data_IF_849969743157
#
_entry.id   IF_849969743157
#
_cell.length_a   1.000
_cell.length_b   1.000
_cell.length_c   1.000
_cell.angle_alpha   90.00
_cell.angle_beta   90.00
_cell.angle_gamma   90.00
#
_symmetry.space_group_name_H-M   'P 1'
#
loop_
_entity.id
_entity.type
_entity.pdbx_description
1 polymer ?
#
# COMPACT_ATOMS: atom_id res chain seq x y z
N UNK A 1 -35.39 -23.23 13.48
CA UNK A 1 -34.09 -23.90 12.79
C UNK A 1 -34.21 -23.29 11.61
N UNK A 2 -35.26 -21.92 10.92
CA UNK A 2 -34.97 -21.31 9.68
C UNK A 2 -33.97 -20.40 9.51
N UNK A 3 -34.26 -19.49 10.72
CA UNK A 3 -33.66 -18.26 10.81
C UNK A 3 -31.85 -18.49 11.15
N UNK A 4 -31.34 -19.39 11.14
CA UNK A 4 -30.10 -19.89 12.19
C UNK A 4 -28.96 -19.65 10.72
N UNK A 5 -29.95 -20.16 9.61
CA UNK A 5 -29.06 -20.32 7.83
C UNK A 5 -28.97 -19.10 7.21
N UNK A 6 -29.94 -18.31 7.51
CA UNK A 6 -29.71 -16.65 7.05
C UNK A 6 -28.87 -16.02 7.52
N UNK A 7 -28.78 -16.07 8.62
CA UNK A 7 -27.82 -14.69 9.25
C UNK A 7 -25.61 -15.65 9.43
N UNK A 8 -25.87 -16.61 8.40
CA UNK A 8 -24.75 -17.05 7.98
C UNK A 8 -24.23 -16.86 6.86
N UNK A 9 -25.01 -15.85 5.70
CA UNK A 9 -24.34 -16.07 4.52
C UNK A 9 -24.31 -13.80 4.32
N UNK A 10 -24.44 -13.45 5.35
CA UNK A 10 -24.65 -11.66 5.62
C UNK A 10 -23.50 -11.62 6.20
N UNK A 11 -22.51 -12.11 7.07
CA UNK A 11 -21.12 -12.48 7.48
C UNK A 11 -20.01 -12.41 6.82
N UNK A 12 -20.58 -12.64 5.27
CA UNK A 12 -19.26 -13.16 4.37
C UNK A 12 -18.81 -11.76 3.50
N UNK A 13 -19.53 -10.87 3.54
CA UNK A 13 -19.42 -9.46 3.19
C UNK A 13 -18.14 -8.62 3.79
N UNK A 14 -18.33 -8.98 5.01
CA UNK A 14 -17.27 -7.63 5.69
C UNK A 14 -16.25 -8.25 6.19
N UNK A 15 -15.77 -9.18 5.68
CA UNK A 15 -13.92 -9.53 5.59
C UNK A 15 -13.32 -9.77 4.90
N UNK A 16 -11.92 -9.58 4.10
CA UNK A 16 -11.13 -9.40 3.53
C UNK A 16 -9.92 -10.63 3.89
N UNK A 17 -9.81 -11.64 2.89
CA UNK A 17 -8.85 -12.60 3.08
C UNK A 17 -7.30 -12.35 2.58
N UNK A 18 -6.47 -12.23 3.63
CA UNK A 18 -4.73 -11.84 3.08
C UNK A 18 -4.45 -13.24 2.84
N UNK A 19 -3.74 -13.04 1.62
CA UNK A 19 -2.78 -14.30 0.28
C UNK A 19 -1.62 -14.70 0.20
N UNK A 20 -0.75 -13.64 0.56
CA UNK A 20 0.37 -13.93 0.38
C UNK A 20 1.16 -14.84 1.87
N UNK A 21 2.56 -15.41 1.23
CA UNK A 21 2.96 -16.07 2.10
C UNK A 21 4.68 -16.11 1.97
N UNK A 22 5.56 -15.43 2.76
CA UNK A 22 7.30 -15.40 2.45
C UNK A 22 7.47 -16.58 3.15
N UNK A 23 8.12 -17.62 2.31
CA UNK A 23 8.76 -18.86 2.94
C UNK A 23 10.13 -18.92 2.55
N UNK A 24 10.80 -17.95 1.61
CA UNK A 24 12.36 -17.26 1.10
C UNK A 24 12.82 -16.31 1.09
N UNK A 25 13.81 -15.79 0.31
CA UNK A 25 13.48 -14.46 -0.14
C UNK A 25 12.90 -13.80 -0.99
N UNK A 26 12.19 -12.59 -1.17
CA UNK A 26 11.39 -12.21 -1.56
C UNK A 26 11.60 -11.97 -3.57
N UNK A 27 12.85 -11.51 -3.24
CA UNK A 27 13.25 -11.42 -4.46
C UNK A 27 13.51 -12.74 -5.81
N UNK A 28 12.97 -13.75 -4.98
CA UNK A 28 12.79 -15.12 -5.76
C UNK A 28 11.07 -14.84 -6.24
N UNK A 29 9.99 -14.23 -5.84
CA UNK A 29 8.68 -14.19 -5.80
C UNK A 29 8.29 -13.83 -7.38
N UNK A 30 7.77 -13.93 -8.34
CA UNK A 30 6.80 -13.66 -9.23
C UNK A 30 6.99 -11.99 -8.78
N UNK A 31 7.10 -11.22 -10.11
CA UNK A 31 6.46 -9.45 -9.87
C UNK A 31 5.27 -9.71 -9.29
N UNK A 32 4.14 -10.35 -10.13
CA UNK A 32 2.64 -10.58 -9.41
C UNK A 32 2.86 -10.71 -7.65
N UNK A 33 3.80 -11.45 -7.47
CA UNK A 33 3.43 -12.15 -5.75
C UNK A 33 4.26 -11.27 -5.19
N UNK A 34 4.91 -10.34 -5.49
CA UNK A 34 5.67 -9.38 -4.98
C UNK A 34 4.72 -8.12 -4.86
N UNK A 35 4.00 -7.79 -5.59
CA UNK A 35 3.08 -6.73 -5.68
C UNK A 35 1.69 -7.47 -4.60
N UNK A 36 1.45 -8.55 -4.58
CA UNK A 36 0.08 -9.00 -3.62
C UNK A 36 1.05 -8.67 -2.59
N UNK A 37 2.29 -9.02 -2.18
CA UNK A 37 2.67 -9.37 -0.91
C UNK A 37 2.67 -7.35 -0.33
N UNK A 38 3.20 -6.74 -1.20
CA UNK A 38 3.80 -5.38 -0.85
C UNK A 38 2.45 -4.40 -1.00
N UNK A 39 1.21 -4.51 -1.67
CA UNK A 39 -0.32 -4.46 -1.48
C UNK A 39 -0.92 -4.77 -0.03
N UNK A 40 -0.75 -5.92 0.26
CA UNK A 40 -1.28 -6.74 1.82
C UNK A 40 -0.32 -5.93 2.63
N UNK A 41 1.10 -5.74 2.77
CA UNK A 41 1.16 -5.23 3.63
C UNK A 41 0.97 -3.83 3.83
N UNK A 42 0.84 -3.35 2.53
CA UNK A 42 0.61 -2.03 2.63
C UNK A 42 -0.97 -1.46 3.33
N UNK A 43 -1.94 -2.52 3.40
CA UNK A 43 -3.22 -2.83 3.75
C UNK A 43 -3.36 -2.79 5.23
N UNK A 44 -2.33 -3.89 5.72
CA UNK A 44 -2.10 -4.06 7.33
C UNK A 44 -1.88 -3.28 8.06
N UNK A 45 -0.83 -2.10 6.91
CA UNK A 45 -0.14 -0.87 8.16
C UNK A 45 -1.10 0.26 8.04
N UNK A 46 -2.65 0.16 7.51
CA UNK A 46 -4.07 0.85 8.19
C UNK A 46 -4.35 -0.18 9.54
N UNK A 47 -3.90 -0.96 9.90
CA UNK A 47 -4.83 -1.45 10.88
C UNK A 47 -3.72 -1.48 12.82
N UNK A 48 -4.68 -1.45 13.79
CA UNK A 48 -4.26 -1.40 14.97
C UNK A 48 -2.86 -1.76 14.57
N UNK A 49 -1.52 -1.56 16.02
CA UNK A 49 -0.22 -2.37 15.72
C UNK A 49 -0.49 -3.75 16.29
N UNK A 50 -1.13 -4.24 17.05
CA UNK A 50 -1.09 -5.57 17.39
C UNK A 50 -2.14 -5.89 16.16
N UNK A 51 -2.86 -6.08 15.72
CA UNK A 51 -3.51 -6.70 14.32
C UNK A 51 -2.34 -6.81 13.29
N UNK A 52 -1.81 -5.89 13.05
CA UNK A 52 -0.89 -5.60 11.53
C UNK A 52 0.12 -6.69 12.14
N UNK A 53 1.05 -6.80 13.77
CA UNK A 53 2.20 -7.75 13.65
C UNK A 53 1.32 -9.09 13.58
N UNK A 54 0.12 -9.55 14.05
CA UNK A 54 -0.05 -10.72 13.84
C UNK A 54 0.04 -10.96 12.19
N UNK A 55 -0.93 -10.40 11.14
CA UNK A 55 -0.99 -10.47 10.10
C UNK A 55 0.43 -10.59 9.31
N UNK A 56 1.45 -9.85 9.57
CA UNK A 56 2.57 -9.40 9.25
C UNK A 56 3.60 -11.04 9.40
N UNK A 57 2.88 -11.51 11.21
CA UNK A 57 3.84 -13.06 11.26
C UNK A 57 3.11 -14.59 10.59
N UNK A 58 1.53 -13.70 10.49
CA UNK A 58 1.49 -15.14 9.62
C UNK A 58 1.78 -15.25 8.36
N UNK A 59 2.09 -14.20 6.99
CA UNK A 59 2.32 -13.91 6.16
C UNK A 59 4.39 -14.37 6.23
N UNK A 60 4.76 -14.56 7.37
CA UNK A 60 6.46 -15.21 7.41
C UNK A 60 7.25 -13.72 8.07
N UNK A 61 6.69 -12.72 8.43
CA UNK A 61 7.45 -11.81 8.48
C UNK A 61 7.04 -11.45 10.06
N UNK A 62 8.20 -11.93 10.89
CA UNK A 62 8.26 -11.99 12.16
C UNK A 62 8.71 -10.72 12.91
N UNK A 63 9.58 -10.20 12.73
CA UNK A 63 10.15 -8.79 12.92
C UNK A 63 9.05 -7.80 12.30
N UNK A 64 8.36 -7.08 12.90
CA UNK A 64 7.67 -6.35 12.97
C UNK A 64 7.89 -5.17 13.63
N UNK A 65 8.61 -3.43 13.39
CA UNK A 65 9.00 -2.65 13.62
C UNK A 65 8.05 -1.15 13.39
N UNK A 66 7.72 -0.32 14.41
CA UNK A 66 6.97 0.52 13.77
C UNK A 66 7.49 1.99 14.54
N UNK A 67 6.88 2.54 13.96
CA UNK A 67 7.91 4.38 13.60
C UNK A 67 6.71 5.07 13.25
N UNK A 68 6.46 6.23 14.35
CA UNK A 68 5.17 7.26 14.35
C UNK A 68 6.54 8.42 14.90
N UNK A 69 6.04 9.62 13.59
CA UNK A 69 6.42 11.03 14.48
C UNK A 69 5.71 12.20 13.59
N UNK A 70 4.91 12.83 14.19
CA UNK A 70 4.12 14.11 14.04
C UNK A 70 3.43 13.72 13.27
N UNK A 71 2.64 12.62 12.86
CA UNK A 71 1.09 11.84 11.99
C UNK A 71 1.93 10.94 10.70
N UNK A 72 3.32 11.42 10.40
CA UNK A 72 4.24 10.36 9.53
C UNK A 72 4.38 8.90 10.14
N UNK A 73 3.75 8.36 9.02
CA UNK A 73 4.22 6.85 10.26
C UNK A 73 4.56 5.48 8.94
N UNK A 74 5.48 4.49 9.38
CA UNK A 74 5.61 3.41 8.86
C UNK A 74 6.13 2.36 9.30
N UNK A 75 6.09 1.21 8.71
CA UNK A 75 6.44 -0.03 9.28
C UNK A 75 7.60 -0.85 8.78
N UNK A 76 8.19 -1.80 9.69
CA UNK A 76 9.67 -2.06 8.77
C UNK A 76 9.17 -3.43 9.51
N UNK A 77 8.75 -4.65 8.12
CA UNK A 77 8.37 -5.80 8.11
C UNK A 77 9.69 -6.40 7.61
N UNK A 78 10.43 -7.87 8.66
CA UNK A 78 11.08 -8.50 7.94
C UNK A 78 11.04 -10.05 8.76
N UNK A 79 11.97 -10.60 8.28
CA UNK A 79 12.31 -12.16 8.31
C UNK A 79 14.28 -12.29 8.13
N UNK A 80 14.00 -13.32 8.42
CA UNK A 80 15.36 -14.06 8.36
C UNK A 80 16.35 -13.31 6.74
N UNK A 81 15.49 -13.03 5.83
CA UNK A 81 15.62 -12.75 4.55
C UNK A 81 15.90 -11.62 3.96
N UNK A 82 14.75 -10.92 4.66
CA UNK A 82 14.61 -9.43 3.91
C UNK A 82 13.76 -8.51 4.57
N UNK A 83 13.77 -7.24 4.46
CA UNK A 83 13.36 -6.10 5.42
C UNK A 83 12.28 -5.52 4.32
N UNK A 84 11.34 -4.74 4.56
CA UNK A 84 10.33 -4.09 3.45
C UNK A 84 10.13 -2.87 4.77
N UNK A 85 10.18 -1.48 4.36
CA UNK A 85 9.82 -0.43 4.87
C UNK A 85 8.51 -0.20 3.85
N UNK A 86 7.25 0.09 4.54
CA UNK A 86 6.23 0.16 4.34
C UNK A 86 5.83 1.47 5.38
N UNK A 87 5.19 2.36 4.61
CA UNK A 87 4.88 3.65 4.67
C UNK A 87 3.37 3.85 4.68
N UNK A 88 2.45 4.27 5.97
CA UNK A 88 1.57 4.68 5.51
C UNK A 88 0.69 5.74 5.40
N UNK A 89 -0.44 5.85 4.40
CA UNK A 89 -0.98 7.28 4.30
C UNK A 89 -1.87 7.65 5.17
N UNK A 90 -2.74 8.83 4.86
CA UNK A 90 -3.98 9.07 5.53
C UNK A 90 -5.10 8.57 5.53
N UNK A 91 -5.59 7.83 6.48
CA UNK A 91 -6.72 7.14 6.48
C UNK A 91 -7.94 7.11 5.81
N UNK A 92 -8.33 5.61 4.84
CA UNK A 92 -9.18 5.75 4.13
C UNK A 92 -10.70 5.95 4.44
N UNK A 93 -11.18 6.02 5.94
CA UNK A 93 -12.02 5.59 6.48
C UNK A 93 -13.18 7.28 6.69
N UNK A 94 -12.03 8.28 6.19
CA UNK A 94 -12.62 9.72 5.95
C UNK A 94 -12.21 10.22 4.48
N UNK A 95 -13.15 9.95 3.63
CA UNK A 95 -12.83 10.18 2.24
C UNK A 95 -13.08 12.02 1.71
N UNK A 96 -13.38 12.84 2.54
CA UNK A 96 -13.25 14.24 2.95
C UNK A 96 -11.51 14.41 3.66
N UNK A 97 -11.27 13.85 4.27
CA UNK A 97 -9.65 13.93 4.27
C UNK A 97 -8.80 13.85 3.22
N UNK A 98 -9.14 12.51 2.44
CA UNK A 98 -8.62 12.17 1.04
C UNK A 98 -8.45 13.98 -0.19
N UNK A 99 -9.99 14.21 -0.05
CA UNK A 99 -10.24 15.14 -0.88
C UNK A 99 -9.51 16.40 -0.27
N UNK A 100 -9.19 17.04 1.05
CA UNK A 100 -8.75 18.01 1.77
C UNK A 100 -6.99 17.90 1.21
N UNK A 101 -6.57 16.57 1.50
CA UNK A 101 -5.13 16.17 1.40
C UNK A 101 -4.55 16.60 0.03
N UNK A 102 -5.48 15.81 -1.23
CA UNK A 102 -5.33 16.53 -2.61
C UNK A 102 -5.33 17.65 -2.56
N UNK A 103 -6.35 18.00 -2.47
CA UNK A 103 -6.36 19.89 -2.83
C UNK A 103 -5.05 20.16 -1.66
N UNK A 104 -4.97 20.22 -0.47
CA UNK A 104 -3.56 20.70 -0.08
C UNK A 104 -1.98 20.40 -0.49
N UNK A 105 -1.84 18.62 -1.29
CA UNK A 105 -1.17 18.61 -2.30
C UNK A 105 -1.05 19.58 -3.71
N UNK A 106 -2.07 19.29 -4.42
CA UNK A 106 -1.80 20.54 -5.56
C UNK A 106 -1.65 21.74 -5.00
N UNK A 107 -2.01 22.51 -4.13
CA UNK A 107 -1.92 23.45 -3.54
C UNK A 107 -0.35 23.98 -3.07
N UNK A 108 -0.02 23.43 -2.32
CA UNK A 108 1.73 22.90 -2.08
C UNK A 108 2.75 22.41 -2.82
N UNK A 109 2.05 22.75 -4.47
CA UNK A 109 3.07 21.80 -5.16
C UNK A 109 4.22 22.50 -5.47
N UNK A 110 4.68 23.00 -4.49
CA UNK A 110 6.32 23.54 -3.96
C UNK A 110 7.51 22.49 -4.85
N UNK A 111 8.50 22.35 -5.09
CA UNK A 111 9.43 21.81 -5.32
C UNK A 111 10.37 21.84 -4.13
N UNK A 112 10.54 21.93 -2.99
CA UNK A 112 11.86 22.02 -2.71
C UNK A 112 13.00 21.11 -2.63
N UNK A 113 13.80 21.44 -3.42
CA UNK A 113 14.90 20.18 -3.81
C UNK A 113 14.17 19.32 -4.70
N UNK A 114 13.40 19.36 -5.92
CA UNK A 114 12.83 18.95 -7.21
C UNK A 114 12.14 17.79 -6.39
N UNK A 115 11.06 17.51 -4.93
CA UNK A 115 10.26 16.62 -4.71
C UNK A 115 9.25 17.83 -3.91
N UNK A 116 8.15 17.25 -4.25
CA UNK A 116 6.94 17.88 -3.15
C UNK A 116 6.97 18.09 -1.96
N UNK A 117 7.19 20.10 -1.32
CA UNK A 117 7.14 19.98 -0.40
C UNK A 117 6.70 19.64 0.62
N UNK A 118 5.47 19.23 0.64
CA UNK A 118 4.33 18.25 2.27
C UNK A 118 4.76 16.81 2.40
N UNK A 119 5.36 16.34 1.24
CA UNK A 119 5.55 14.66 1.07
C UNK A 119 7.22 14.71 1.95
N UNK A 120 8.26 15.89 1.33
CA UNK A 120 9.16 16.18 1.90
C UNK A 120 9.15 16.33 3.64
N UNK A 121 8.47 16.74 3.98
CA UNK A 121 8.57 17.22 5.40
C UNK A 121 8.09 16.08 6.16
N UNK A 122 7.25 15.12 5.83
CA UNK A 122 6.67 13.87 6.51
C UNK A 122 7.81 13.07 6.68
N UNK A 123 8.45 12.58 5.29
CA UNK A 123 9.55 12.22 5.21
C UNK A 123 11.05 12.56 6.37
N UNK A 124 10.95 14.52 6.57
CA UNK A 124 11.92 14.88 7.17
C UNK A 124 11.72 14.24 8.85
N UNK A 125 10.75 14.71 9.47
CA UNK A 125 10.40 14.05 10.52
C UNK A 125 10.35 12.20 10.44
N UNK A 126 10.27 11.96 9.87
CA UNK A 126 10.19 10.17 10.13
C UNK A 126 11.55 9.48 9.66
N UNK A 127 12.27 10.15 8.89
CA UNK A 127 13.58 9.38 7.87
C UNK A 127 14.84 9.18 9.50
N UNK A 128 15.15 10.17 10.18
CA UNK A 128 16.08 9.87 10.60
C UNK A 128 15.84 8.72 11.92
N UNK A 129 15.04 8.54 12.63
CA UNK A 129 14.28 7.28 13.07
C UNK A 129 14.57 5.60 12.46
N UNK A 130 13.87 5.71 11.07
CA UNK A 130 14.21 4.78 10.33
C UNK A 130 15.83 4.63 9.45
N UNK A 131 16.54 5.44 9.25
CA UNK A 131 18.13 5.48 8.86
C UNK A 131 18.30 4.88 9.91
N UNK A 132 18.65 5.44 11.18
CA UNK A 132 18.86 4.91 12.63
C UNK A 132 18.91 3.28 12.46
N UNK A 133 17.55 2.67 12.26
CA UNK A 133 17.08 1.48 12.26
C UNK A 133 17.77 0.60 11.39
N UNK A 134 17.67 1.17 9.84
CA UNK A 134 18.52 0.82 8.64
C UNK A 134 20.02 0.66 8.33
N UNK A 135 20.57 1.48 9.16
CA UNK A 135 22.06 1.17 9.32
C UNK A 135 22.64 0.13 9.46
N UNK A 136 21.49 -1.00 10.68
CA UNK A 136 22.75 -2.17 11.18
C UNK A 136 21.89 -3.46 9.84
N UNK A 137 20.90 -3.04 9.09
CA UNK A 137 20.21 -3.49 8.18
C UNK A 137 21.52 -3.95 7.35
N UNK A 138 21.43 -5.53 6.90
CA UNK A 138 22.20 -5.94 5.56
C UNK A 138 21.77 -6.91 5.11
N UNK A 139 20.07 -7.17 5.09
CA UNK A 139 19.46 -8.04 4.46
C UNK A 139 18.71 -7.40 3.09
N UNK A 140 18.42 -7.52 2.00
CA UNK A 140 17.42 -7.29 1.07
C UNK A 140 16.38 -6.10 1.37
N UNK A 141 16.42 -5.01 0.79
CA UNK A 141 15.35 -4.21 1.46
C UNK A 141 14.79 -3.57 0.44
N UNK A 142 12.87 -3.48 0.71
CA UNK A 142 11.83 -3.31 -0.13
C UNK A 142 11.47 -2.27 0.39
N UNK A 143 10.76 -1.25 -0.54
CA UNK A 143 9.53 -0.14 -0.17
C UNK A 143 8.12 -0.56 -0.62
N UNK A 144 7.28 0.00 0.44
CA UNK A 144 6.25 -0.43 -0.38
C UNK A 144 4.96 0.99 0.33
N UNK A 145 4.07 1.54 -0.32
CA UNK A 145 3.16 2.37 0.07
C UNK A 145 2.18 2.41 -0.64
N UNK A 146 0.99 3.09 0.12
CA UNK A 146 -0.21 3.44 -0.25
C UNK A 146 -0.56 5.08 -0.45
N UNK A 147 -1.03 5.55 -1.42
CA UNK A 147 -1.50 6.87 -1.25
C UNK A 147 -0.55 7.48 -0.80
N UNK A 148 -0.65 8.61 -0.12
CA UNK A 148 0.47 9.43 0.62
C UNK A 148 1.33 8.69 0.82
N UNK A 149 1.34 7.86 1.92
CA UNK A 149 2.53 6.47 1.79
C UNK A 149 3.14 6.21 1.09
N UNK A 150 2.54 5.80 -0.51
CA UNK A 150 3.51 5.40 -1.83
C UNK A 150 4.34 6.66 -1.85
N UNK A 151 4.22 7.87 -1.75
CA UNK A 151 4.91 8.96 -2.05
C UNK A 151 6.04 9.16 -1.46
N UNK A 152 5.89 8.93 0.36
CA UNK A 152 6.56 8.48 1.60
C UNK A 152 7.42 7.49 1.16
N UNK A 153 6.82 6.33 0.81
CA UNK A 153 8.22 5.67 0.41
C UNK A 153 8.82 5.48 -0.50
N UNK A 154 8.57 6.65 -1.93
CA UNK A 154 9.08 6.45 -2.35
C UNK A 154 10.46 7.68 -2.28
N UNK A 155 10.18 8.79 -1.24
CA UNK A 155 11.28 9.93 -0.84
C UNK A 155 11.93 9.05 -0.11
N UNK A 156 11.80 7.79 0.92
CA UNK A 156 12.28 6.97 1.55
C UNK A 156 13.32 5.95 1.12
N UNK A 157 13.19 5.79 -0.10
CA UNK A 157 13.64 4.81 -0.32
C UNK A 157 14.76 5.41 -2.03
N UNK A 158 14.09 6.93 -2.19
CA UNK A 158 15.52 7.97 -2.95
C UNK A 158 16.54 8.06 -1.68
N UNK A 159 16.11 8.17 -0.43
CA UNK A 159 16.98 8.45 0.51
C UNK A 159 17.94 7.68 0.76
N UNK A 160 17.83 6.38 1.03
CA UNK A 160 18.24 5.00 1.59
C UNK A 160 19.47 4.81 0.38
N UNK A 161 18.99 5.04 -1.46
CA UNK A 161 19.38 4.57 -2.49
C UNK A 161 21.05 5.30 -1.95
N UNK A 162 20.91 7.31 -1.56
CA UNK A 162 21.54 8.07 -1.88
C UNK A 162 22.87 8.38 -0.43
N UNK A 163 22.08 7.17 0.96
CA UNK A 163 22.75 7.68 2.28
C UNK A 163 24.08 6.49 1.92
N UNK A 164 24.29 6.19 3.65
CA UNK A 164 25.66 5.50 3.83
C UNK A 164 24.63 3.91 4.48
N UNK A 165 23.76 3.75 3.80
CA UNK A 165 23.05 2.39 4.65
C UNK A 165 23.65 1.09 3.60
N UNK A 166 24.26 0.27 4.12
CA UNK A 166 24.64 -0.95 3.27
C UNK A 166 24.10 -1.34 2.05
N UNK A 167 22.68 -1.79 2.92
CA UNK A 167 21.38 -2.28 2.01
C UNK A 167 20.62 -1.17 0.95
N UNK A 168 20.93 -1.38 -0.13
CA UNK A 168 20.32 -1.12 -1.57
C UNK A 168 18.83 -1.14 -1.66
N UNK A 169 17.85 -0.51 -1.78
CA UNK A 169 16.64 -0.49 -2.04
C UNK A 169 16.59 -2.06 -3.32
N UNK A 170 16.26 -3.14 -2.94
CA UNK A 170 15.85 -3.83 -4.22
C UNK A 170 14.61 -3.46 -5.27
N UNK A 171 13.87 -2.66 -4.16
CA UNK A 171 12.33 -2.57 -5.06
C UNK A 171 11.48 -1.66 -4.83
N UNK A 172 10.88 -0.57 -5.23
CA UNK A 172 9.47 0.08 -4.21
C UNK A 172 8.38 -0.26 -4.99
N UNK A 173 7.40 0.00 -4.09
CA UNK A 173 5.95 -0.96 -4.86
C UNK A 173 4.91 0.11 -4.47
N UNK A 174 4.30 0.68 -5.12
CA UNK A 174 3.28 1.85 -4.60
C UNK A 174 1.56 1.42 -5.11
N UNK A 175 1.24 2.10 -4.65
CA UNK A 175 -0.22 1.88 -4.84
C UNK A 175 -1.02 3.05 -4.71
N UNK A 176 -1.79 3.83 -5.63
CA UNK A 176 -2.67 4.61 -5.97
C UNK A 176 -1.37 6.40 -5.30
N UNK A 177 -0.64 6.29 -5.71
CA UNK A 177 0.52 7.00 -5.33
C UNK A 177 0.18 8.15 -5.90
N UNK A 178 0.28 9.59 -5.43
CA UNK A 178 0.38 10.92 -6.08
C UNK A 178 1.80 10.77 -6.82
N UNK A 179 2.18 12.04 -7.86
CA UNK A 179 3.52 12.07 -8.32
C UNK A 179 4.16 12.78 -7.55
N UNK A 180 5.30 12.48 -6.85
CA UNK A 180 6.53 12.84 -5.82
C UNK A 180 7.07 14.07 -6.25
N UNK A 181 7.71 14.00 -7.47
CA UNK A 181 8.68 15.23 -7.73
C UNK A 181 8.73 15.39 -9.42
N UNK A 182 9.32 17.10 -9.27
CA UNK A 182 10.04 16.87 -11.28
C UNK A 182 10.76 16.03 -12.20
N UNK A 183 10.65 16.50 -13.02
CA UNK A 183 11.54 15.77 -14.27
C UNK A 183 13.14 15.42 -13.52
N UNK A 184 13.58 16.27 -13.10
CA UNK A 184 14.81 15.98 -12.66
C UNK A 184 15.67 15.06 -11.47
N UNK A 185 14.31 14.96 -10.31
CA UNK A 185 14.18 14.14 -9.26
C UNK A 185 13.92 12.65 -9.59
N UNK A 186 12.74 12.70 -11.04
CA UNK A 186 12.54 11.30 -11.26
C UNK A 186 13.88 10.31 -12.11
N UNK A 187 14.43 11.46 -12.74
CA UNK A 187 15.59 10.82 -13.43
C UNK A 187 17.04 10.43 -12.58
N UNK A 188 16.87 11.65 -11.43
CA UNK A 188 18.47 10.99 -10.38
C UNK A 188 18.25 10.01 -9.79
N UNK A 189 16.88 9.65 -9.30
CA UNK A 189 17.25 8.22 -8.25
C UNK A 189 16.54 7.38 -9.07
N UNK A 190 16.92 6.49 -9.53
CA UNK A 190 16.85 5.46 -10.57
C UNK A 190 16.84 3.99 -9.71
N UNK A 191 15.87 3.64 -9.60
CA UNK A 191 15.68 2.54 -9.20
C UNK A 191 14.19 1.06 -9.93
N UNK A 192 14.77 -0.11 -9.36
CA UNK A 192 13.11 -1.00 -9.69
C UNK A 192 11.94 -0.26 -9.21
N UNK A 193 11.14 0.82 -9.69
CA UNK A 193 9.70 1.00 -9.43
C UNK A 193 8.41 0.55 -10.03
N UNK A 194 7.70 0.28 -9.46
CA UNK A 194 6.30 -0.64 -9.98
C UNK A 194 5.06 0.50 -9.20
N UNK A 195 4.86 1.07 -10.32
CA UNK A 195 3.34 1.82 -9.48
C UNK A 195 2.29 1.39 -9.64
N UNK A 196 1.23 0.83 -8.80
CA UNK A 196 0.07 0.52 -9.33
C UNK A 196 -0.87 1.56 -9.49
N UNK A 197 -1.63 1.65 -10.79
CA UNK A 197 -2.81 2.85 -10.96
C UNK A 197 -4.04 1.82 -11.53
N UNK A 198 -5.22 2.25 -10.14
CA UNK A 198 -6.74 1.32 -10.50
C UNK A 198 -7.32 2.55 -10.96
N UNK A 199 -7.69 1.84 -12.36
CA UNK A 199 -8.91 2.67 -13.76
C UNK A 199 -8.93 4.47 -13.48
N UNK A 200 -10.00 4.79 -12.50
CA UNK A 200 -9.87 5.92 -12.29
C UNK A 200 -9.51 6.66 -11.12
N UNK A 201 -8.77 6.17 -10.34
CA UNK A 201 -8.18 6.40 -9.12
C UNK A 201 -7.47 7.76 -9.41
N UNK A 202 -7.96 9.03 -8.83
CA UNK A 202 -7.68 10.63 -8.79
C UNK A 202 -6.04 10.89 -8.63
N UNK A 203 -5.54 9.78 -7.38
CA UNK A 203 -4.63 9.96 -6.64
C UNK A 203 -3.04 10.22 -7.42
N UNK A 204 -3.01 9.29 -8.00
CA UNK A 204 -2.16 9.45 -9.36
C UNK A 204 -1.89 10.12 -10.12
N UNK A 205 -2.89 11.13 -9.92
CA UNK A 205 -3.25 12.72 -11.22
C UNK A 205 -2.86 13.90 -10.71
N UNK A 206 -2.92 13.92 -9.43
CA UNK A 206 -2.05 15.06 -8.61
C UNK A 206 -0.53 14.69 -8.07
N UNK A 207 0.30 16.00 -7.97
CA UNK A 207 -0.11 17.35 -8.42
C UNK A 207 0.19 16.54 -9.85
N UNK A 208 -1.12 17.59 -10.97
CA UNK A 208 -0.84 18.09 -12.50
C UNK A 208 0.66 18.19 -13.02
N UNK A 209 0.54 17.23 -14.60
CA UNK A 209 1.75 17.32 -15.28
C UNK A 209 2.29 18.76 -15.43
N UNK A 210 1.65 19.48 -15.57
CA UNK A 210 1.99 20.92 -16.16
C UNK A 210 2.20 22.08 -15.50
N UNK A 211 2.05 21.66 -13.87
CA UNK A 211 2.79 21.81 -12.73
C UNK A 211 4.52 21.57 -12.99
N UNK A 212 5.14 20.75 -13.71
CA UNK A 212 6.25 20.49 -13.61
C UNK A 212 6.79 18.41 -12.77
N UNK A 213 5.43 17.98 -12.64
CA UNK A 213 5.53 17.02 -11.53
C UNK A 213 5.82 15.90 -12.98
N UNK A 214 6.39 14.54 -12.76
CA UNK A 214 6.86 13.73 -13.03
C UNK A 214 6.30 12.26 -12.39
N UNK A 215 5.57 11.02 -12.80
CA UNK A 215 5.98 9.95 -12.24
C UNK A 215 7.22 9.40 -12.26
N UNK A 216 8.18 8.62 -11.81
CA UNK A 216 8.69 7.77 -11.88
C UNK A 216 8.33 5.97 -11.92
N UNK A 217 8.90 5.41 -12.43
CA UNK A 217 9.08 3.88 -12.76
C UNK A 217 8.01 3.52 -13.55
N UNK A 218 7.64 2.24 -13.42
CA UNK A 218 7.00 1.48 -14.52
C UNK A 218 5.49 1.43 -13.87
N UNK A 219 4.00 1.86 -15.17
CA UNK A 219 2.87 2.30 -14.55
C UNK A 219 2.53 0.13 -14.41
N UNK A 220 1.67 -0.03 -13.57
CA UNK A 220 0.82 -1.42 -13.67
C UNK A 220 -0.37 -0.81 -13.48
N UNK A 221 -1.31 -0.74 -14.71
CA UNK A 221 -2.33 -0.62 -14.81
C UNK A 221 -3.69 -1.52 -14.60
N UNK A 222 -4.06 -1.23 -14.03
CA UNK A 222 -5.85 -1.89 -13.61
C UNK A 222 -6.85 -1.59 -14.25
N UNK A 223 -7.43 -2.23 -15.27
CA UNK A 223 -8.61 -1.90 -16.21
C UNK A 223 -10.09 -1.51 -15.41
N UNK A 224 -10.81 -1.20 -15.98
CA UNK A 224 -12.13 -0.83 -15.60
C UNK A 224 -12.85 -2.17 -14.86
N UNK A 225 -12.23 -3.39 -15.16
CA UNK A 225 -12.64 -4.63 -14.60
C UNK A 225 -11.79 -5.14 -13.91
N UNK A 226 -10.60 -4.92 -13.42
CA UNK A 226 -9.83 -5.42 -12.74
C UNK A 226 -8.75 -6.19 -13.28
N UNK A 227 -8.37 -5.99 -14.69
CA UNK A 227 -7.22 -6.71 -15.36
C UNK A 227 -6.16 -5.65 -15.52
N UNK A 228 -4.84 -6.71 -15.93
CA UNK A 228 -3.76 -6.00 -15.86
C UNK A 228 -3.71 -5.49 -17.40
N UNK A 229 -3.82 -4.19 -17.99
CA UNK A 229 -3.63 -3.94 -19.06
C UNK A 229 -2.48 -2.78 -19.40
N UNK A 230 -1.78 -2.87 -20.77
CA UNK A 230 -1.34 -1.78 -21.11
C UNK A 230 -1.79 -0.77 -21.93
N UNK A 231 -2.68 -0.08 -21.47
CA UNK A 231 -3.63 1.01 -22.21
C UNK A 231 -2.65 2.88 -22.35
N UNK A 232 -3.14 2.91 -23.31
CA UNK A 232 -2.35 4.39 -23.50
C UNK A 232 -3.47 5.26 -24.73
N UNK A 233 -3.70 6.25 -24.54
CA UNK A 233 -3.98 7.29 -25.40
C UNK A 233 -5.86 7.09 -25.46
N UNK A 234 -6.28 6.64 -26.56
CA UNK A 234 -7.88 6.76 -26.86
C UNK A 234 -8.34 5.72 -25.85
N UNK A 235 -7.32 4.47 -26.11
CA UNK A 235 -8.32 2.97 -25.33
C UNK A 235 -8.39 3.19 -23.99
N UNK A 236 -7.44 3.85 -23.31
CA UNK A 236 -7.16 4.29 -21.59
C UNK A 236 -8.16 5.56 -21.25
N UNK A 237 -8.35 6.21 -22.79
CA UNK A 237 -9.85 7.38 -22.32
C UNK A 237 -11.14 6.42 -21.85
N UNK A 238 -11.53 5.41 -23.24
CA UNK A 238 -11.92 4.40 -23.19
C UNK A 238 -13.00 3.27 -21.88
N UNK A 239 -12.10 3.17 -21.71
CA UNK A 239 -11.92 2.32 -20.32
C UNK A 239 -12.21 3.43 -19.16
N UNK A 240 -11.72 4.89 -18.97
CA UNK A 240 -11.98 5.52 -17.77
C UNK A 240 -13.76 6.29 -17.92
N UNK A 241 -14.02 5.98 -19.23
CA UNK A 241 -15.38 6.47 -19.63
C UNK A 241 -16.25 4.94 -19.03
N UNK A 242 -15.94 3.90 -19.42
CA UNK A 242 -16.58 2.67 -18.91
C UNK A 242 -16.60 2.87 -17.41
N UNK A 243 -15.40 3.21 -16.67
CA UNK A 243 -15.58 2.66 -15.51
C UNK A 243 -16.61 4.08 -15.16
N UNK A 244 -16.46 4.64 -15.08
CA UNK A 244 -17.04 5.83 -14.60
C UNK A 244 -18.90 5.51 -15.21
N UNK A 245 -18.94 4.82 -16.17
CA UNK A 245 -20.31 4.42 -16.42
C UNK A 245 -21.10 3.16 -15.63
N UNK A 246 -19.66 2.19 -15.34
CA UNK A 246 -20.08 1.33 -14.46
C UNK A 246 -20.17 1.51 -12.93
N UNK A 247 -19.15 2.63 -12.39
CA UNK A 247 -19.55 3.29 -10.78
C UNK A 247 -20.70 3.85 -10.87
N UNK A 248 -21.57 4.69 -11.51
CA UNK A 248 -22.89 5.20 -11.98
C UNK A 248 -24.01 4.25 -11.45
N UNK A 249 -23.93 2.94 -12.14
CA UNK A 249 -24.77 1.86 -12.30
C UNK A 249 -24.75 1.08 -10.88
N UNK A 250 -23.46 0.93 -10.02
CA UNK A 250 -23.73 -0.08 -8.75
C UNK A 250 -23.64 1.24 -7.79
N UNK A 251 -24.36 2.49 -7.77
CA UNK A 251 -24.09 3.91 -7.14
C UNK A 251 -23.04 4.08 -6.36
N UNK A 252 -21.66 3.70 -6.88
CA UNK A 252 -20.60 3.96 -6.49
C UNK A 252 -19.94 4.92 -7.35
N UNK A 253 -20.14 6.44 -6.67
CA UNK A 253 -20.17 7.23 -7.81
C UNK A 253 -19.13 8.42 -7.41
N UNK A 254 -17.75 8.03 -6.89
CA UNK A 254 -16.77 8.58 -6.54
C UNK A 254 -15.05 8.38 -7.20
N UNK A 255 -14.24 8.61 -7.79
CA UNK A 255 -12.98 8.21 -7.99
C UNK A 255 -11.69 7.57 -6.99
N UNK A 256 -12.93 8.14 -5.39
CA UNK A 256 -12.10 7.33 -4.47
C UNK A 256 -12.20 5.84 -4.04
N UNK A 257 -13.21 5.82 -4.50
CA UNK A 257 -13.55 4.05 -4.74
C UNK A 257 -12.78 3.09 -5.30
N UNK A 258 -11.95 4.11 -6.60
CA UNK A 258 -11.01 3.07 -7.01
C UNK A 258 -9.80 3.09 -6.63
N UNK A 259 -9.50 4.30 -5.55
CA UNK A 259 -8.49 4.58 -4.58
C UNK A 259 -8.16 3.18 -3.40
N UNK A 260 -9.62 2.57 -3.01
CA UNK A 260 -9.48 1.95 -1.68
C UNK A 260 -8.52 0.49 -2.06
N UNK A 261 -7.60 0.39 -1.63
CA UNK A 261 -6.12 -0.89 -1.63
C UNK A 261 -6.80 -1.98 -1.72
N UNK A 262 -8.00 -2.53 -1.07
CA UNK A 262 -8.87 -3.86 -1.81
C UNK A 262 -8.96 -4.12 -3.24
N UNK A 263 -9.52 -3.01 -3.34
CA UNK A 263 -9.79 -3.21 -5.58
C UNK A 263 -8.14 -3.38 -5.89
N UNK A 264 -7.11 -2.97 -5.81
CA UNK A 264 -5.51 -2.78 -5.96
C UNK A 264 -5.43 -4.18 -5.69
N UNK A 265 -5.94 -5.39 -4.47
CA UNK A 265 -5.30 -6.57 -4.21
C UNK A 265 -5.68 -7.31 -4.94
N UNK A 266 -7.57 -7.23 -5.34
CA UNK A 266 -8.21 -8.16 -5.74
C UNK A 266 -7.88 -8.05 -7.31
N UNK A 267 -7.42 -7.21 -7.93
CA UNK A 267 -7.19 -7.35 -9.58
C UNK A 267 -5.48 -7.42 -9.82
N UNK A 268 -4.85 -7.48 -8.66
CA UNK A 268 -3.21 -8.25 -8.72
C UNK A 268 -3.60 -9.58 -8.67
N UNK A 269 -4.32 -10.13 -7.44
CA UNK A 269 -4.58 -11.58 -7.52
C UNK A 269 -5.41 -12.17 -8.39
N UNK A 270 -6.22 -11.44 -9.35
CA UNK A 270 -6.52 -12.21 -10.59
C UNK A 270 -5.69 -11.89 -11.62
N UNK A 271 -4.63 -11.00 -11.49
CA UNK A 271 -3.76 -11.19 -12.57
C UNK A 271 -2.71 -12.36 -12.11
N UNK A 272 -2.19 -12.99 -10.79
CA UNK A 272 -1.86 -14.12 -10.58
C UNK A 272 -2.43 -15.16 -10.92
N UNK A 273 -3.77 -15.71 -10.55
CA UNK A 273 -4.59 -16.16 -11.34
C UNK A 273 -4.56 -16.63 -12.54
N UNK A 274 -4.35 -15.27 -13.63
CA UNK A 274 -4.24 -15.80 -15.21
C UNK A 274 -3.38 -15.81 -15.47
N UNK A 275 -1.65 -15.62 -14.78
CA UNK A 275 -0.47 -16.08 -15.36
C UNK A 275 0.18 -17.38 -14.83
N UNK A 276 -0.68 -17.89 -13.51
CA UNK A 276 -0.03 -19.18 -12.96
C UNK A 276 -0.68 -20.37 -13.12
N UNK A 277 0.19 -21.11 -13.64
CA UNK A 277 -0.29 -22.74 -14.04
C UNK A 277 -1.12 -23.42 -12.72
N UNK A 278 -2.08 -24.19 -12.52
CA UNK A 278 -2.92 -24.72 -12.17
C UNK A 278 -2.20 -25.60 -10.88
N UNK A 279 -1.00 -26.01 -10.95
CA UNK A 279 -0.51 -27.08 -10.21
C UNK A 279 0.54 -26.30 -9.34
N UNK A 280 0.99 -24.89 -9.10
CA UNK A 280 1.23 -23.59 -8.47
C UNK A 280 0.00 -23.34 -7.36
N UNK A 281 -1.24 -23.45 -7.43
CA UNK A 281 -2.21 -22.69 -7.00
C UNK A 281 -2.38 -24.29 -5.91
N UNK A 282 -1.87 -25.65 -6.49
CA UNK A 282 -2.72 -26.51 -5.63
C UNK A 282 -1.58 -26.72 -4.59
N UNK A 283 -0.77 -26.69 -4.69
CA UNK A 283 0.71 -26.63 -4.03
C UNK A 283 0.26 -25.35 -2.82
N UNK A 284 -0.29 -24.37 -3.34
CA UNK A 284 -0.47 -23.12 -2.26
C UNK A 284 -1.55 -23.43 -1.27
N UNK A 285 -2.62 -24.32 -2.09
CA UNK A 285 -3.93 -25.03 -0.92
C UNK A 285 -3.88 -26.13 -0.25
N UNK A 286 -2.38 -26.58 0.02
CA UNK A 286 -2.49 -27.53 0.30
C UNK A 286 -1.55 -26.80 1.52
N UNK A 287 -0.83 -25.90 1.61
CA UNK A 287 0.19 -25.05 2.58
C UNK A 287 -1.24 -24.08 3.31
N UNK A 288 -2.43 -23.89 2.68
CA UNK A 288 -2.77 -23.27 3.53
C UNK A 288 -4.03 -23.98 4.40
N UNK A 289 -4.35 -25.04 4.01
CA UNK A 289 -4.55 -26.36 4.66
C UNK A 289 -4.18 -26.75 5.75
N UNK A 290 -3.07 -26.29 6.35
CA UNK A 290 -1.92 -26.90 7.02
C UNK A 290 -2.10 -25.54 8.25
N UNK A 291 -2.72 -24.08 8.19
CA UNK A 291 -2.67 -23.02 8.73
C UNK A 291 -3.64 -22.59 8.69
N UNK A 292 -4.59 -22.30 9.96
CA UNK A 292 -5.97 -21.95 10.14
C UNK A 292 -5.58 -20.35 9.89
N UNK A 293 -6.39 -19.80 8.79
CA UNK A 293 -5.91 -18.44 8.47
C UNK A 293 -7.25 -17.51 8.80
N UNK A 294 -7.05 -16.32 9.43
CA UNK A 294 -7.49 -15.24 10.26
C UNK A 294 -8.27 -14.37 9.07
N UNK A 295 -9.47 -14.67 9.15
CA UNK A 295 -9.75 -13.37 8.50
C UNK A 295 -10.17 -11.83 8.85
N UNK A 296 -9.49 -10.88 7.78
CA UNK A 296 -9.50 -9.67 8.17
C UNK A 296 -10.70 -8.52 8.14
N UNK A 297 -11.23 -7.98 8.86
CA UNK A 297 -12.47 -7.31 8.84
C UNK A 297 -12.26 -6.05 7.67
N UNK A 298 -13.43 -6.14 6.80
CA UNK A 298 -13.18 -4.32 6.38
C UNK A 298 -13.18 -3.40 7.24
N UNK A 299 -12.67 -2.97 6.63
CA UNK A 299 -12.59 -1.26 7.25
C UNK A 299 -13.43 0.29 7.76
N UNK A 300 -14.62 -0.46 7.29
CA UNK A 300 -15.82 0.41 7.33
C UNK A 300 -16.54 -0.09 8.58
N UNK A 301 -16.45 -1.10 9.82
CA UNK A 301 -16.95 -1.32 11.10
C UNK A 301 -16.17 -1.54 12.20
N UNK A 302 -15.81 -0.30 12.61
CA UNK A 302 -15.17 -0.18 13.96
C UNK A 302 -16.26 1.68 14.65
N UNK A 303 -16.83 1.10 15.27
CA UNK A 303 -17.75 2.58 15.53
C UNK A 303 -16.59 2.78 17.09
N UNK A 304 -16.16 3.87 16.88
CA UNK A 304 -14.98 4.07 17.71
C UNK A 304 -15.33 5.08 19.24
N UNK A 305 -16.96 4.76 19.22
CA UNK A 305 -17.72 5.30 20.57
C UNK A 305 -17.45 4.47 21.95
N UNK A 306 -16.66 3.16 21.70
CA UNK A 306 -17.12 2.26 22.64
C UNK A 306 -14.95 1.98 23.30
N UNK A 307 -14.18 2.77 22.75
CA UNK A 307 -12.92 2.30 22.64
C UNK A 307 -11.79 3.49 23.88
N UNK A 308 -12.83 3.86 24.42
CA UNK A 308 -12.48 5.41 25.66
C UNK A 308 -12.56 5.23 27.13
N UNK A 309 -12.84 3.70 27.49
CA UNK A 309 -13.19 3.32 28.89
C UNK A 309 -12.51 1.98 29.16
N UNK A 310 -11.58 2.04 29.44
CA UNK A 310 -9.95 0.96 29.90
C UNK A 310 -8.46 1.76 29.05
N UNK A 311 -7.71 2.54 30.02
CA UNK A 311 -6.38 2.82 30.01
C UNK A 311 -6.54 2.73 31.48
N UNK A 312 -6.10 1.37 32.46
CA UNK A 312 -5.16 1.05 33.23
C UNK A 312 -3.90 1.65 33.49
N UNK A 313 -3.82 3.21 34.11
CA UNK A 313 -2.77 3.25 34.61
C UNK A 313 -1.39 2.78 35.18
N UNK A 314 -0.58 2.56 34.51
CA UNK A 314 0.73 1.62 35.22
C UNK A 314 0.95 2.43 36.40
N UNK A 315 1.31 2.10 37.42
CA UNK A 315 2.07 2.60 38.58
C UNK A 315 3.34 3.11 38.21
N UNK A 316 3.54 5.23 38.87
CA UNK A 316 4.46 5.58 39.14
C UNK A 316 5.83 5.53 39.84
N UNK A 317 6.72 4.47 39.19
CA UNK A 317 8.01 4.23 40.29
C UNK A 317 8.54 5.19 40.84
N UNK A 318 8.73 4.54 42.10
CA UNK A 318 9.24 5.83 43.19
C UNK A 318 10.71 6.38 42.93
#
# INVERSE_FOLDING_TARGET
MAETQQNSQQNDASTFTLRSVVTGPIREMSLLRQSLLFAELSYISYMPRGEAGVFANEMGLDDVRYYDRDGAQAYVFGNQHDAVVVCRGTEPNEWNDIQADLDAIAAVAETVGHVHRGFKREVDDLWPRLEQALLSNERPLWFAGHSLGGAMAAICAGRCKLSHIPSNPEGLFTYGSPRVGDRRYVNYVRMNYYRWVNNNDIVPRVPPRWMGYRHAGQEMYLDSVGRIRNLQGWWRFRDRVRGFVKGLTRLRIDHFSDHNLVGYIEGIWRGIEQEEPVSDRENLAEMKQQRRRSSVPHPHFVDHKQAKDRVVEAPKQR
#
